data_IF_948635509934
#
_entry.id   IF_948635509934
#
_cell.length_a   1.000
_cell.length_b   1.000
_cell.length_c   1.000
_cell.angle_alpha   90.00
_cell.angle_beta   90.00
_cell.angle_gamma   90.00
#
_symmetry.space_group_name_H-M   'P 1'
#
loop_
_entity.id
_entity.type
_entity.pdbx_description
1 polymer ?
#
# COMPACT_ATOMS: atom_id res chain seq x y z
N UNK A 1 -30.73 14.43 -25.36
CA UNK A 1 -29.88 13.97 -25.83
C UNK A 1 -28.62 13.98 -25.15
N UNK A 2 -27.91 13.32 -23.79
CA UNK A 2 -26.78 13.77 -23.36
C UNK A 2 -25.89 12.69 -24.26
N UNK A 3 -24.65 13.21 -24.93
CA UNK A 3 -23.60 12.50 -25.59
C UNK A 3 -22.91 11.72 -24.64
N UNK A 4 -23.18 10.31 -25.16
CA UNK A 4 -22.12 9.28 -24.07
C UNK A 4 -20.47 9.75 -24.23
N UNK A 5 -19.64 10.46 -23.36
CA UNK A 5 -18.28 10.49 -22.91
C UNK A 5 -18.19 8.93 -22.44
N UNK A 6 -17.40 8.15 -23.47
CA UNK A 6 -16.45 7.06 -23.02
C UNK A 6 -15.57 7.43 -22.34
N UNK A 7 -15.91 6.60 -20.57
CA UNK A 7 -14.11 6.53 -19.94
C UNK A 7 -13.33 6.93 -20.87
N UNK A 8 -11.99 7.20 -20.50
CA UNK A 8 -10.90 7.65 -21.69
C UNK A 8 -10.55 6.34 -21.22
N UNK A 9 -9.68 5.90 -22.29
CA UNK A 9 -8.68 4.58 -22.65
C UNK A 9 -7.73 4.51 -21.34
N UNK A 10 -7.30 3.64 -20.77
CA UNK A 10 -6.61 3.00 -19.53
C UNK A 10 -5.39 3.64 -19.94
N UNK A 11 -4.04 4.61 -19.76
CA UNK A 11 -3.33 5.53 -19.71
C UNK A 11 -2.14 4.19 -19.55
N UNK A 12 -1.61 3.26 -20.70
CA UNK A 12 -1.12 1.92 -20.16
C UNK A 12 0.53 2.31 -20.29
N UNK A 13 1.06 3.17 -20.58
CA UNK A 13 2.35 3.81 -20.99
C UNK A 13 3.44 3.04 -19.95
N UNK A 14 2.86 2.78 -19.03
CA UNK A 14 3.61 2.13 -17.77
C UNK A 14 3.93 1.49 -18.04
N UNK A 15 3.16 -0.04 -18.28
CA UNK A 15 3.13 -1.11 -18.21
C UNK A 15 2.18 -1.80 -17.73
N UNK A 16 1.06 -1.18 -16.87
CA UNK A 16 0.09 -1.46 -15.85
C UNK A 16 -1.06 -1.25 -16.52
N UNK A 17 -1.71 -2.05 -16.41
CA UNK A 17 -3.16 -1.75 -16.99
C UNK A 17 -3.67 -1.46 -15.14
N UNK A 18 -4.41 -0.23 -15.57
CA UNK A 18 -5.00 0.91 -13.50
C UNK A 18 -6.14 -0.69 -13.81
N UNK A 19 -5.75 -1.27 -12.82
CA UNK A 19 -6.84 -2.13 -11.61
C UNK A 19 -7.20 -1.22 -11.15
N UNK A 20 -8.30 -0.53 -11.48
CA UNK A 20 -9.41 0.24 -10.33
C UNK A 20 -10.52 -0.30 -9.66
N UNK A 21 -9.91 -0.29 -8.61
CA UNK A 21 -11.01 -1.05 -7.10
C UNK A 21 -12.27 -0.80 -7.39
N UNK A 22 -12.82 -2.21 -8.22
CA UNK A 22 -14.70 -1.78 -8.14
C UNK A 22 -15.02 -1.22 -7.39
N UNK A 23 -16.03 -0.31 -7.61
CA UNK A 23 -16.83 0.90 -7.00
C UNK A 23 -17.93 0.00 -5.87
N UNK A 24 -17.79 -0.15 -4.50
CA UNK A 24 -18.01 -0.41 -2.99
C UNK A 24 -17.76 -2.37 -2.92
N UNK A 25 -16.64 -2.82 -3.33
CA UNK A 25 -16.09 -3.96 -2.59
C UNK A 25 -15.36 -3.40 -1.54
N UNK A 26 -15.34 -2.98 -0.53
CA UNK A 26 -14.72 -2.78 0.39
C UNK A 26 -13.30 -3.56 0.54
N UNK A 27 -13.94 -4.92 0.43
CA UNK A 27 -13.02 -6.07 0.86
C UNK A 27 -10.99 -5.99 0.16
N UNK A 28 -11.34 -5.38 -1.26
CA UNK A 28 -10.28 -4.99 -2.00
C UNK A 28 -9.39 -3.47 -1.19
N UNK A 29 -10.05 -2.63 -0.53
CA UNK A 29 -9.52 -1.55 -0.16
C UNK A 29 -8.99 -1.41 1.55
N UNK A 30 -9.12 -2.33 2.41
CA UNK A 30 -9.21 -2.96 3.36
C UNK A 30 -7.65 -2.66 4.49
N UNK A 31 -6.68 -3.07 3.56
CA UNK A 31 -5.03 -3.17 3.76
C UNK A 31 -4.83 -1.78 3.59
N UNK A 32 -4.98 -0.30 2.56
CA UNK A 32 -4.50 0.34 2.80
C UNK A 32 -5.46 1.38 3.58
N UNK A 33 -6.70 1.16 3.44
CA UNK A 33 -7.75 2.16 4.72
C UNK A 33 -7.27 1.53 5.63
N UNK A 34 -6.99 0.17 6.16
CA UNK A 34 -6.19 0.18 7.61
C UNK A 34 -4.83 0.94 7.91
N UNK A 35 -3.94 0.60 6.49
CA UNK A 35 -2.71 1.63 7.14
C UNK A 35 -2.75 3.74 7.09
N UNK A 36 -3.49 3.37 6.21
CA UNK A 36 -3.55 5.31 6.08
C UNK A 36 -4.69 5.47 7.64
N UNK A 37 -5.52 4.55 8.49
CA UNK A 37 -5.44 5.02 9.93
C UNK A 37 -4.54 4.86 10.74
N UNK A 38 -4.12 4.03 10.62
CA UNK A 38 -2.82 3.25 11.47
C UNK A 38 -1.74 4.65 11.55
N UNK A 39 -1.06 4.87 10.48
CA UNK A 39 -0.56 6.34 10.34
C UNK A 39 -1.13 7.48 10.58
N UNK A 40 -2.32 7.79 10.48
CA UNK A 40 -3.02 9.43 11.28
C UNK A 40 -2.70 9.31 12.92
N UNK A 41 -3.39 7.72 13.16
CA UNK A 41 -2.91 7.51 14.76
C UNK A 41 -1.74 7.72 15.47
N UNK A 42 -0.76 7.25 14.55
CA UNK A 42 0.32 7.31 15.13
C UNK A 42 1.53 8.39 15.01
N UNK A 43 1.42 8.96 13.71
CA UNK A 43 2.42 9.63 13.25
C UNK A 43 1.61 11.15 13.38
N UNK A 44 0.23 11.22 12.99
CA UNK A 44 -0.14 12.79 12.77
C UNK A 44 -0.96 13.16 14.03
N UNK A 45 -1.72 12.71 14.53
CA UNK A 45 -3.01 13.11 15.73
C UNK A 45 -2.02 13.12 17.15
N UNK A 46 -2.39 14.56 17.39
CA UNK A 46 -1.44 14.94 18.68
C UNK A 46 0.08 15.38 18.89
N UNK A 47 0.68 15.15 17.46
CA UNK A 47 1.81 15.95 17.38
C UNK A 47 1.66 16.86 16.44
N UNK A 48 3.20 18.15 16.84
CA UNK A 48 3.32 19.40 15.73
C UNK A 48 5.10 18.91 15.71
N UNK A 49 5.06 19.05 13.91
CA UNK A 49 6.53 18.82 13.85
C UNK A 49 6.99 20.47 13.20
N UNK A 50 7.88 20.69 13.46
CA UNK A 50 8.67 22.21 13.13
C UNK A 50 9.08 22.41 11.54
N UNK A 51 9.41 21.18 10.92
CA UNK A 51 9.56 21.19 9.79
C UNK A 51 8.95 20.24 8.81
N UNK A 52 8.92 20.46 7.74
CA UNK A 52 8.72 19.24 6.65
C UNK A 52 9.63 17.93 6.94
N UNK A 53 10.63 18.43 7.11
CA UNK A 53 11.72 17.58 7.01
C UNK A 53 11.54 16.41 8.05
N UNK A 54 10.96 16.62 9.54
CA UNK A 54 10.42 16.18 11.05
C UNK A 54 9.63 15.07 10.30
N UNK A 55 8.56 15.70 9.76
CA UNK A 55 7.55 14.81 9.09
C UNK A 55 7.54 14.03 8.40
N UNK A 56 8.48 14.08 7.65
CA UNK A 56 8.80 13.11 6.40
C UNK A 56 9.88 11.97 7.16
N UNK A 57 10.69 12.34 7.95
CA UNK A 57 11.36 11.42 8.66
C UNK A 57 10.60 10.36 9.46
N UNK A 58 9.83 11.22 10.72
CA UNK A 58 8.43 10.18 11.32
C UNK A 58 7.88 9.51 10.53
N UNK A 59 7.43 9.87 8.92
CA UNK A 59 6.43 9.27 8.19
C UNK A 59 7.58 7.53 7.58
N UNK A 60 8.81 7.87 7.56
CA UNK A 60 9.77 7.31 7.26
C UNK A 60 9.76 5.77 8.06
N UNK A 61 9.91 6.60 9.18
CA UNK A 61 10.35 5.36 10.42
C UNK A 61 9.16 4.83 10.57
N UNK A 62 7.51 5.15 10.36
CA UNK A 62 6.59 4.21 10.27
C UNK A 62 6.37 3.63 9.29
N UNK A 63 6.45 4.13 8.24
CA UNK A 63 6.53 2.75 6.85
C UNK A 63 7.56 1.50 7.14
N UNK A 64 9.01 1.99 7.92
CA UNK A 64 9.77 1.04 8.05
C UNK A 64 9.42 -0.11 9.14
N UNK A 65 8.66 0.31 10.16
CA UNK A 65 8.29 0.01 11.32
C UNK A 65 7.32 -0.97 10.74
N UNK A 66 5.94 -0.47 10.37
CA UNK A 66 5.46 -1.24 9.63
C UNK A 66 5.48 -2.00 8.82
N UNK A 67 6.43 -2.05 7.76
CA UNK A 67 6.80 -3.46 6.86
C UNK A 67 7.66 -4.23 7.39
N UNK A 68 8.18 -3.99 8.67
CA UNK A 68 9.11 -5.06 9.14
C UNK A 68 8.14 -5.82 10.16
N UNK A 69 7.11 -4.95 10.93
CA UNK A 69 6.55 -5.85 12.15
C UNK A 69 4.89 -6.02 11.93
N UNK A 70 4.48 -5.49 11.08
CA UNK A 70 2.95 -5.43 11.27
C UNK A 70 2.65 -6.88 10.94
N UNK A 71 1.93 -7.53 11.36
CA UNK A 71 1.04 -8.74 10.56
C UNK A 71 0.28 -8.63 10.17
N UNK A 72 -0.48 -9.56 8.72
CA UNK A 72 -1.59 -8.95 8.02
C UNK A 72 -1.84 -10.40 7.58
N UNK A 73 -3.50 -10.50 8.05
CA UNK A 73 -3.61 -11.91 7.48
C UNK A 73 -3.99 -12.05 6.13
N UNK A 74 -4.28 -11.50 5.71
CA UNK A 74 -4.32 -11.15 4.25
C UNK A 74 -2.40 -11.91 3.64
N UNK A 75 -1.69 -11.22 4.49
CA UNK A 75 -0.44 -11.95 4.02
C UNK A 75 -0.02 -13.27 4.92
N UNK A 76 -0.81 -13.98 5.05
CA UNK A 76 -0.96 -15.58 6.38
C UNK A 76 0.27 -15.28 7.56
N UNK A 77 -0.23 -14.03 8.11
CA UNK A 77 -0.08 -13.54 9.26
C UNK A 77 1.41 -12.94 9.44
N UNK A 78 2.03 -12.70 8.18
CA UNK A 78 3.45 -12.65 7.95
C UNK A 78 3.51 -10.61 7.71
N UNK A 79 4.69 -9.95 7.85
CA UNK A 79 4.81 -8.68 7.73
C UNK A 79 5.14 -9.13 6.12
N UNK A 80 4.75 -7.51 5.56
CA UNK A 80 5.31 -7.08 4.22
C UNK A 80 6.36 -7.09 3.47
N UNK A 81 7.76 -7.21 4.59
CA UNK A 81 9.22 -7.82 4.44
C UNK A 81 8.89 -9.12 4.02
N UNK A 82 8.85 -10.30 5.25
CA UNK A 82 8.89 -11.33 5.17
C UNK A 82 7.78 -11.87 3.79
N UNK A 83 6.69 -11.41 3.32
CA UNK A 83 5.73 -11.48 2.28
C UNK A 83 6.55 -11.68 1.17
N UNK A 84 7.26 -10.68 0.64
CA UNK A 84 7.88 -10.05 -0.20
C UNK A 84 9.37 -11.18 -0.21
N UNK A 85 9.89 -11.24 0.71
CA UNK A 85 11.33 -12.03 0.89
C UNK A 85 10.51 -13.69 0.64
N UNK A 86 9.42 -14.35 0.95
CA UNK A 86 9.01 -15.65 0.52
C UNK A 86 8.71 -15.36 -1.12
N UNK A 87 7.97 -14.58 -1.32
CA UNK A 87 7.68 -14.60 -2.76
C UNK A 87 9.09 -14.34 -3.65
N UNK A 88 10.13 -13.49 -3.64
CA UNK A 88 11.80 -13.74 -4.21
C UNK A 88 11.71 -15.10 -4.19
N UNK A 89 12.10 -15.51 -2.95
CA UNK A 89 12.49 -17.25 -2.97
C UNK A 89 11.95 -17.88 -3.81
N UNK A 90 10.39 -18.04 -3.80
CA UNK A 90 9.59 -18.42 -4.36
C UNK A 90 9.67 -18.26 -5.77
N UNK A 91 10.41 -17.18 -6.53
CA UNK A 91 10.52 -17.03 -7.85
C UNK A 91 12.01 -17.24 -8.19
N UNK A 92 12.77 -17.23 -7.58
CA UNK A 92 14.50 -18.49 -7.43
C UNK A 92 13.68 -19.54 -8.78
N UNK A 93 14.31 -19.86 -9.54
CA UNK A 93 14.18 -21.00 -9.80
C UNK A 93 14.96 -21.79 -9.34
N UNK A 94 15.02 -22.90 -8.67
CA UNK A 94 15.59 -23.91 -8.13
C UNK A 94 16.79 -24.42 -9.43
N UNK A 95 18.21 -23.73 -9.28
CA UNK A 95 18.88 -24.24 -9.57
C UNK A 95 19.40 -25.64 -8.77
N UNK A 96 19.14 -26.44 -10.19
CA UNK A 96 19.86 -28.10 -10.41
C UNK A 96 20.86 -28.01 -10.67
#
# INVERSE_FOLDING_TARGET
MLHGRGLPEPDTSLGHDPELCLRRQPQTNGVVERFFRTLKEQVVHGRVFETLEDLRDAVRAFIARYNAQWLIEKNGHLSPHARRRQHELAAMPMAA
#
